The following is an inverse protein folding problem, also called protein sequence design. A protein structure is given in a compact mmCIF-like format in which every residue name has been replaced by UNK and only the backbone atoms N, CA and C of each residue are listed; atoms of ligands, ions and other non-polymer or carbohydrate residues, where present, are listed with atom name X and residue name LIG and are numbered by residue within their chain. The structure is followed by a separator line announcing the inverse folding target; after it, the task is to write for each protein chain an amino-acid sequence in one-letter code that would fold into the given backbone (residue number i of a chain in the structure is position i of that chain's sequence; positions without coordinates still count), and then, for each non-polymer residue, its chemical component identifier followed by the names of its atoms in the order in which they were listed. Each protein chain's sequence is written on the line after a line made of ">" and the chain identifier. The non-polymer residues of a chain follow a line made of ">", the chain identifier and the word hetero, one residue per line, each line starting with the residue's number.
data_IF_256204084160
#
_entry.id   IF_256204084160
#
_cell.length_a   1.000
_cell.length_b   1.000
_cell.length_c   1.000
_cell.angle_alpha   90.00
_cell.angle_beta   90.00
_cell.angle_gamma   90.00
#
_symmetry.space_group_name_H-M   'P 1'
#
loop_
_entity.id
_entity.type
_entity.pdbx_description
1 polymer ?
#
# COMPACT_ATOMS: atom_id res chain seq x y z
N UNK A 1 -15.97 -7.48 -10.14
CA UNK A 1 -15.03 -7.80 -11.23
C UNK A 1 -14.01 -6.46 -11.86
N UNK A 2 -13.05 -6.49 -12.16
CA UNK A 2 -12.51 -5.61 -13.44
C UNK A 2 -12.36 -6.73 -14.54
N UNK A 3 -12.78 -6.38 -15.63
CA UNK A 3 -12.62 -7.08 -16.95
C UNK A 3 -11.58 -7.03 -17.44
N UNK A 4 -10.88 -5.67 -17.72
CA UNK A 4 -9.84 -5.73 -17.88
C UNK A 4 -8.72 -5.22 -16.60
N UNK A 5 -7.56 -4.89 -17.33
CA UNK A 5 -5.96 -4.41 -15.99
C UNK A 5 -5.40 -2.99 -17.06
N UNK A 6 -5.54 -2.33 -16.52
CA UNK A 6 -4.67 -1.06 -16.42
C UNK A 6 -3.75 -0.71 -15.80
N UNK A 7 -2.50 -0.73 -15.61
CA UNK A 7 -0.98 -0.73 -14.90
C UNK A 7 -0.48 0.40 -15.11
N UNK A 8 -0.31 1.52 -14.57
CA UNK A 8 1.30 2.50 -15.26
C UNK A 8 1.87 2.66 -13.89
N UNK A 9 3.28 3.11 -13.97
CA UNK A 9 4.06 4.05 -13.34
C UNK A 9 4.46 3.04 -12.41
N UNK A 10 4.32 1.55 -12.06
CA UNK A 10 4.45 0.86 -10.65
C UNK A 10 5.48 -0.58 -11.09
N UNK A 11 6.60 -0.18 -10.29
CA UNK A 11 7.68 -1.07 -10.17
C UNK A 11 8.41 -0.81 -11.37
N UNK A 12 8.87 -2.50 -12.16
CA UNK A 12 8.91 -2.50 -13.81
C UNK A 12 8.59 -1.82 -14.76
N UNK A 13 7.15 -1.63 -14.65
CA UNK A 13 5.86 -1.40 -15.39
C UNK A 13 6.17 0.23 -15.87
N UNK A 14 6.54 0.42 -16.54
CA UNK A 14 5.78 2.22 -17.50
C UNK A 14 4.56 2.35 -17.40
N UNK A 15 3.99 1.04 -18.28
CA UNK A 15 2.49 1.27 -18.92
C UNK A 15 2.74 -0.29 -19.10
N UNK A 16 1.29 -1.22 -18.88
CA UNK A 16 0.76 -2.19 -19.39
C UNK A 16 -0.73 -2.22 -19.51
N UNK A 17 -1.64 -2.92 -20.47
CA UNK A 17 -2.81 -3.17 -20.34
C UNK A 17 -2.91 -4.85 -20.67
N UNK A 18 -3.82 -4.93 -20.15
CA UNK A 18 -4.20 -6.31 -20.19
C UNK A 18 -5.97 -6.06 -20.58
N UNK A 19 -6.32 -6.26 -22.06
CA UNK A 19 -7.51 -6.02 -22.49
C UNK A 19 -9.02 -6.60 -22.04
N UNK A 20 -8.29 -8.02 -21.36
CA UNK A 20 -9.27 -9.08 -21.23
C UNK A 20 -9.34 -9.55 -19.79
N UNK A 21 -10.24 -10.26 -19.14
CA UNK A 21 -9.91 -11.27 -17.81
C UNK A 21 -10.69 -11.71 -17.74
N UNK A 22 -10.55 -12.80 -18.02
CA UNK A 22 -11.68 -14.17 -18.09
C UNK A 22 -11.84 -14.66 -16.25
N UNK A 23 -12.15 -15.77 -16.13
CA UNK A 23 -12.78 -16.00 -14.71
C UNK A 23 -11.40 -16.87 -14.57
N UNK A 24 -10.61 -17.38 -15.30
CA UNK A 24 -9.00 -18.12 -15.21
C UNK A 24 -8.56 -17.43 -16.25
N UNK A 25 -7.20 -17.15 -15.23
CA UNK A 25 -5.91 -16.21 -15.54
C UNK A 25 -4.74 -16.91 -16.07
N UNK A 26 -4.18 -17.71 -16.82
CA UNK A 26 -3.18 -18.11 -16.92
C UNK A 26 -1.93 -16.99 -16.90
N UNK A 27 -0.84 -16.63 -15.93
CA UNK A 27 0.06 -15.69 -16.61
C UNK A 27 1.68 -16.64 -16.02
N UNK A 28 1.97 -16.60 -17.50
CA UNK A 28 3.53 -17.25 -18.14
C UNK A 28 4.68 -16.22 -18.52
N UNK A 29 5.61 -16.91 -18.01
CA UNK A 29 6.79 -15.60 -18.62
C UNK A 29 8.03 -16.45 -17.79
N UNK A 30 9.50 -15.67 -18.37
CA UNK A 30 10.20 -16.20 -17.61
C UNK A 30 10.57 -15.57 -16.21
N UNK A 31 11.53 -15.63 -15.21
CA UNK A 31 11.54 -15.03 -14.25
C UNK A 31 11.92 -13.65 -14.25
N UNK A 32 11.82 -12.94 -13.15
CA UNK A 32 11.85 -11.40 -13.31
C UNK A 32 11.26 -10.75 -14.33
N UNK A 33 9.91 -11.34 -14.99
CA UNK A 33 9.45 -10.77 -16.41
C UNK A 33 8.13 -9.85 -15.69
N UNK A 34 8.40 -9.63 -14.42
CA UNK A 34 7.00 -8.96 -14.13
C UNK A 34 5.59 -9.52 -13.62
N UNK A 35 5.67 -10.97 -13.75
CA UNK A 35 4.72 -11.76 -13.04
C UNK A 35 3.96 -11.36 -11.57
N UNK A 36 4.98 -11.85 -10.76
CA UNK A 36 4.93 -11.33 -9.07
C UNK A 36 4.38 -9.49 -9.20
N UNK A 37 4.72 -8.43 -10.08
CA UNK A 37 4.35 -7.41 -9.70
C UNK A 37 3.18 -6.98 -10.40
N UNK A 38 2.59 -7.70 -11.11
CA UNK A 38 1.04 -7.87 -11.86
C UNK A 38 0.14 -8.42 -10.51
N UNK A 39 0.64 -9.32 -9.93
CA UNK A 39 -0.13 -10.18 -8.66
C UNK A 39 0.12 -8.58 -7.73
N UNK A 40 0.87 -8.32 -7.32
CA UNK A 40 1.26 -7.02 -6.72
C UNK A 40 0.22 -6.04 -6.68
N UNK A 41 0.03 -5.38 -8.20
CA UNK A 41 -0.72 -4.43 -8.55
C UNK A 41 -2.24 -4.64 -8.42
N UNK A 42 -2.62 -6.05 -8.43
CA UNK A 42 -3.33 -5.90 -8.08
C UNK A 42 -4.06 -6.43 -6.65
N UNK A 43 -3.30 -6.97 -5.50
CA UNK A 43 -3.22 -7.21 -4.86
C UNK A 43 -3.28 -5.46 -3.89
N UNK A 44 -2.77 -4.51 -4.31
CA UNK A 44 -2.70 -2.88 -4.21
C UNK A 44 -4.07 -2.67 -4.38
N UNK A 45 -4.67 -3.08 -5.84
CA UNK A 45 -5.76 -2.26 -6.18
C UNK A 45 -7.00 -3.08 -5.34
N UNK A 46 -7.10 -4.79 -5.16
CA UNK A 46 -8.35 -5.11 -4.31
C UNK A 46 -8.05 -4.32 -2.41
N UNK A 47 -7.04 -4.34 -2.06
CA UNK A 47 -7.13 -3.12 -0.71
C UNK A 47 -7.48 -2.33 -0.53
N UNK A 48 -7.41 -1.18 -2.30
CA UNK A 48 -7.64 0.44 -2.46
C UNK A 48 -6.69 1.11 -1.84
N UNK A 49 -5.35 0.74 -1.94
CA UNK A 49 -4.03 0.93 -1.68
C UNK A 49 -3.44 1.01 -0.24
N UNK A 50 -4.53 0.54 0.34
CA UNK A 50 -4.14 0.36 2.37
C UNK A 50 -2.49 0.71 2.42
N UNK A 51 -2.19 1.40 3.20
CA UNK A 51 -0.62 1.10 3.86
C UNK A 51 -0.24 0.17 4.10
N UNK A 52 -0.77 -1.09 5.11
CA UNK A 52 -0.41 -2.12 5.28
C UNK A 52 -0.42 -2.94 3.79
N UNK A 53 -0.93 -3.54 2.88
CA UNK A 53 -0.05 -3.73 1.81
C UNK A 53 0.79 -3.25 0.98
N UNK A 54 1.00 -1.59 1.03
CA UNK A 54 2.61 -1.08 0.52
C UNK A 54 3.68 -1.65 1.36
N UNK A 55 3.06 -1.43 2.95
CA UNK A 55 4.08 -2.24 3.59
C UNK A 55 4.64 -3.77 3.43
N UNK A 56 3.35 -4.33 2.96
CA UNK A 56 3.54 -5.88 2.83
C UNK A 56 4.71 -6.11 1.54
N UNK A 57 4.30 -5.61 0.52
CA UNK A 57 4.46 -5.60 -0.80
C UNK A 57 6.56 -5.02 -0.66
N UNK A 58 6.42 -4.13 0.44
CA UNK A 58 7.72 -3.62 0.28
C UNK A 58 8.91 -4.26 1.60
N UNK A 59 8.55 -5.34 2.26
CA UNK A 59 8.79 -6.30 3.36
C UNK A 59 9.18 -7.13 2.46
N UNK A 60 8.13 -7.67 1.49
CA UNK A 60 8.57 -8.97 0.58
C UNK A 60 9.69 -8.85 -0.03
N UNK A 61 10.12 -7.71 -0.96
CA UNK A 61 11.07 -7.38 -1.39
C UNK A 61 12.27 -7.19 -1.40
N UNK A 62 12.50 -7.16 0.53
CA UNK A 62 13.05 -6.62 1.18
C UNK A 62 13.89 -5.13 1.11
N UNK A 63 12.78 -4.07 0.47
CA UNK A 63 12.40 -2.92 0.17
C UNK A 63 12.77 -2.15 1.47
N UNK A 64 13.04 -1.18 1.50
CA UNK A 64 13.03 -0.29 2.83
C UNK A 64 11.03 -0.17 2.78
N UNK A 65 11.23 -0.36 3.94
CA UNK A 65 9.72 -0.62 4.52
C UNK A 65 9.43 0.78 5.67
N UNK A 66 8.42 1.04 6.43
CA UNK A 66 8.39 1.68 7.53
C UNK A 66 8.96 0.76 8.49
N UNK A 67 10.09 1.03 9.31
CA UNK A 67 10.36 0.41 10.71
C UNK A 67 9.35 0.04 11.52
N UNK A 68 8.41 -1.01 11.69
CA UNK A 68 7.98 -1.29 12.75
C UNK A 68 8.08 -0.83 13.86
N UNK A 69 8.17 0.04 14.60
CA UNK A 69 8.92 0.25 15.95
C UNK A 69 8.82 -1.16 16.42
N UNK A 70 9.98 -1.36 17.13
CA UNK A 70 10.19 -2.68 17.82
C UNK A 70 9.90 -2.28 19.52
N UNK A 71 8.46 -1.68 19.39
CA UNK A 71 8.30 -1.14 21.14
C UNK A 71 8.92 -2.13 22.01
N UNK A 72 9.00 -3.65 21.73
CA UNK A 72 9.06 -4.41 22.83
C UNK A 72 10.27 -5.24 23.11
N UNK A 73 11.56 -4.51 22.39
CA UNK A 73 12.99 -5.04 22.42
C UNK A 73 13.52 -3.78 23.63
N UNK A 74 13.75 -3.92 24.57
CA UNK A 74 14.15 -3.41 25.70
C UNK A 74 15.69 -3.16 25.50
N UNK A 75 16.15 -3.63 24.94
CA UNK A 75 17.83 -3.65 23.87
C UNK A 75 17.76 -2.06 23.09
N UNK A 76 16.57 -1.65 22.79
CA UNK A 76 16.60 -0.64 22.00
C UNK A 76 16.96 1.04 22.71
N UNK A 77 17.66 1.20 22.69
CA UNK A 77 18.28 2.68 22.58
C UNK A 77 17.98 3.93 21.73
N UNK A 78 16.86 4.67 22.20
CA UNK A 78 16.40 5.77 21.43
C UNK A 78 17.38 6.46 20.86
N UNK A 79 19.15 6.21 21.54
CA UNK A 79 19.78 7.28 20.87
C UNK A 79 20.81 6.39 20.02
N UNK A 80 20.30 5.35 19.23
CA UNK A 80 20.79 4.92 18.23
C UNK A 80 20.13 5.25 16.73
N UNK A 81 19.09 5.95 16.62
CA UNK A 81 18.86 6.77 15.93
C UNK A 81 20.11 7.70 15.47
N UNK A 82 20.97 7.19 14.51
CA UNK A 82 21.90 7.77 13.83
C UNK A 82 21.17 8.02 12.33
N UNK A 83 20.12 8.74 12.38
CA UNK A 83 19.78 9.50 11.70
C UNK A 83 20.82 9.95 10.66
N UNK A 84 21.68 9.55 9.53
CA UNK A 84 22.20 10.33 8.82
C UNK A 84 22.74 8.94 7.25
N UNK A 85 21.75 8.66 7.32
CA UNK A 85 21.98 7.88 5.80
C UNK A 85 21.55 8.86 5.11
N UNK A 86 22.43 9.81 4.36
CA UNK A 86 22.54 11.37 3.36
C UNK A 86 21.88 10.67 1.97
N UNK A 87 21.37 9.33 1.76
CA UNK A 87 21.11 9.12 0.53
C UNK A 87 19.75 8.16 0.41
N UNK A 88 19.32 7.71 1.57
CA UNK A 88 18.26 6.84 2.08
C UNK A 88 16.64 7.39 1.56
N UNK A 89 16.07 7.23 0.37
CA UNK A 89 14.50 7.56 -0.48
C UNK A 89 13.59 7.31 0.57
N UNK A 90 12.16 8.09 0.18
CA UNK A 90 11.16 7.41 1.23
C UNK A 90 10.71 6.28 1.12
N UNK A 91 10.14 5.77 2.24
CA UNK A 91 9.09 4.62 1.72
C UNK A 91 8.45 4.33 0.94
N UNK A 92 7.80 3.32 0.30
CA UNK A 92 7.45 2.73 -0.62
C UNK A 92 7.79 3.74 -1.86
N UNK A 93 9.05 4.45 -1.92
CA UNK A 93 9.12 4.94 -3.31
C UNK A 93 9.75 4.16 -4.28
N UNK A 94 10.37 3.20 -3.67
CA UNK A 94 10.76 1.85 -4.84
C UNK A 94 9.22 1.39 -5.99
N UNK A 95 8.22 1.38 -5.32
CA UNK A 95 6.72 1.14 -6.13
C UNK A 95 6.51 2.00 -6.86
N UNK A 96 7.12 3.08 -7.56
CA UNK A 96 7.43 3.78 -8.56
C UNK A 96 8.10 3.52 -9.54
N UNK A 97 7.53 3.83 -10.77
CA UNK A 97 8.77 3.33 -11.85
C UNK A 97 9.70 4.02 -12.34
N UNK A 98 10.66 3.64 -12.07
CA UNK A 98 12.31 3.91 -11.59
C UNK A 98 12.82 4.27 -10.40
N UNK A 99 12.11 3.60 -9.43
CA UNK A 99 11.98 3.63 -8.04
C UNK A 99 12.26 5.52 -7.29
N UNK A 100 11.56 5.66 -7.80
CA UNK A 100 12.12 7.11 -7.80
C UNK A 100 10.50 8.22 -7.60
N UNK A 101 10.06 9.07 -6.29
CA UNK A 101 9.25 9.71 -6.57
C UNK A 101 8.56 11.41 -7.79
N UNK A 102 8.31 10.45 -9.02
CA UNK A 102 8.28 11.69 -10.06
C UNK A 102 6.84 12.34 -9.91
N UNK A 103 7.19 13.79 -9.07
CA UNK A 103 6.00 14.09 -8.37
C UNK A 103 4.99 15.02 -8.62
N UNK A 104 4.69 14.04 -10.12
CA UNK A 104 3.84 14.61 -11.25
C UNK A 104 3.29 13.20 -11.43
N UNK A 105 3.70 11.82 -11.58
CA UNK A 105 3.32 10.61 -12.20
C UNK A 105 2.66 9.81 -11.30
N UNK A 106 1.55 9.87 -11.09
CA UNK A 106 0.77 8.72 -9.97
C UNK A 106 1.04 7.32 -10.43
N UNK A 107 1.24 6.22 -10.15
CA UNK A 107 0.92 4.98 -9.73
C UNK A 107 -0.63 4.83 -10.25
N UNK A 108 -1.20 4.20 -11.25
CA UNK A 108 -2.36 3.82 -11.91
C UNK A 108 -2.79 2.08 -11.74
N UNK A 109 -3.57 1.93 -10.70
CA UNK A 109 -4.91 0.38 -11.70
C UNK A 109 -5.94 0.11 -11.36
N UNK A 110 -6.23 0.26 -12.59
CA UNK A 110 -7.48 -0.98 -12.71
C UNK A 110 -8.12 -1.23 -13.99
N UNK A 111 -9.40 -0.63 -13.91
CA UNK A 111 -9.85 -1.19 -15.43
C UNK A 111 -9.93 -0.17 -16.60
N UNK A 112 -9.57 -0.80 -17.65
CA UNK A 112 -9.17 0.34 -18.65
C UNK A 112 -10.34 1.00 -18.90
N UNK A 113 -10.19 2.64 -19.30
CA UNK A 113 -11.01 3.38 -19.82
C UNK A 113 -12.29 3.83 -18.56
N UNK A 114 -11.75 3.55 -17.48
CA UNK A 114 -13.20 3.40 -16.04
C UNK A 114 -12.61 4.47 -15.05
N UNK A 115 -12.90 5.19 -15.29
CA UNK A 115 -12.18 6.60 -13.73
C UNK A 115 -12.63 5.74 -12.36
N UNK A 116 -13.91 5.05 -12.24
CA UNK A 116 -14.71 5.00 -11.20
C UNK A 116 -13.83 3.56 -10.24
N UNK A 117 -13.54 2.84 -11.50
CA UNK A 117 -12.31 1.47 -10.81
C UNK A 117 -11.10 1.59 -11.12
N UNK A 118 -10.46 3.08 -10.76
CA UNK A 118 -8.72 3.42 -10.95
C UNK A 118 -8.61 3.53 -9.47
N UNK A 119 -7.83 2.88 -9.19
CA UNK A 119 -6.61 3.30 -8.12
C UNK A 119 -5.60 4.21 -8.51
N UNK A 120 -5.57 5.09 -8.03
CA UNK A 120 -4.25 6.51 -7.77
C UNK A 120 -3.74 6.76 -6.83
N UNK A 121 -2.22 6.20 -6.80
CA UNK A 121 -1.51 6.79 -5.68
C UNK A 121 -0.11 8.10 -5.89
N UNK A 122 -0.31 8.98 -5.56
CA UNK A 122 0.48 10.32 -6.10
C UNK A 122 1.08 10.72 -4.88
N UNK A 123 2.16 10.88 -4.89
CA UNK A 123 3.59 11.73 -3.87
C UNK A 123 2.86 12.94 -4.25
N UNK A 124 2.78 13.88 -3.14
CA UNK A 124 2.57 14.91 -2.87
C UNK A 124 3.64 15.06 -2.27
N UNK A 125 4.71 16.90 -2.09
CA UNK A 125 5.29 17.58 -1.60
C UNK A 125 4.50 18.89 -1.51
N UNK A 126 4.01 18.97 0.23
CA UNK A 126 3.41 20.47 0.48
C UNK A 126 4.28 21.29 0.84
N UNK A 127 4.11 22.85 -0.03
CA UNK A 127 4.73 24.02 0.82
C UNK A 127 4.36 24.41 1.94
N UNK A 128 5.32 24.44 2.81
CA UNK A 128 4.71 25.44 3.85
C UNK A 128 4.04 27.04 3.55
N UNK A 129 2.93 27.12 3.62
CA UNK A 129 2.91 28.58 3.78
C UNK A 129 3.31 28.55 5.44
N UNK A 130 3.63 29.79 5.34
CA UNK A 130 4.72 30.61 6.56
C UNK A 130 4.09 31.17 7.82
N UNK A 131 2.22 31.52 6.76
CA UNK A 131 0.98 31.98 7.66
C UNK A 131 0.21 31.04 7.79
N UNK A 132 -1.01 31.01 8.56
CA UNK A 132 -1.95 30.03 8.83
C UNK A 132 -2.76 28.80 8.64
N UNK A 133 -1.12 27.98 8.77
CA UNK A 133 -1.09 26.46 8.77
C UNK A 133 -2.37 26.11 9.49
N UNK A 134 -2.47 26.35 10.93
CA UNK A 134 -2.78 25.70 12.01
C UNK A 134 -4.46 24.99 12.00
N UNK A 135 -5.00 25.65 11.37
CA UNK A 135 -6.42 24.75 11.39
C UNK A 135 -7.12 23.90 9.98
N UNK A 136 -6.36 23.94 8.77
CA UNK A 136 -7.01 23.60 7.76
C UNK A 136 -7.07 21.46 7.60
N UNK A 137 -5.57 21.01 8.16
CA UNK A 137 -5.50 19.79 8.27
C UNK A 137 -6.12 18.89 8.94
N UNK A 138 -6.25 19.72 10.37
CA UNK A 138 -7.35 19.27 11.29
C UNK A 138 -9.20 18.87 10.52
N UNK A 139 -9.24 20.33 10.01
CA UNK A 139 -10.67 20.76 9.25
C UNK A 139 -11.02 19.93 8.32
N UNK A 140 -9.80 19.23 7.50
CA UNK A 140 -10.07 18.32 6.62
C UNK A 140 -10.00 16.91 6.84
N UNK A 141 -9.16 16.64 8.42
CA UNK A 141 -9.36 15.03 8.83
C UNK A 141 -10.99 15.15 9.62
N UNK A 142 -11.29 16.15 9.91
CA UNK A 142 -12.33 15.97 10.89
C UNK A 142 -13.74 15.98 9.75
N UNK A 143 -13.54 16.91 8.59
CA UNK A 143 -14.52 16.76 7.84
C UNK A 143 -14.79 15.06 6.93
N UNK A 144 -13.76 15.12 7.25
CA UNK A 144 -13.62 13.09 6.36
C UNK A 144 -14.35 12.39 7.60
N UNK A 145 -14.58 12.29 8.51
CA UNK A 145 -14.95 11.63 9.48
C UNK A 145 -14.24 10.56 9.85
N UNK A 146 -12.55 11.09 10.03
CA UNK A 146 -11.93 9.97 9.72
C UNK A 146 -11.47 9.89 11.94
N UNK A 147 -11.36 10.71 12.76
CA UNK A 147 -10.72 10.98 14.01
C UNK A 147 -12.14 11.15 15.05
N UNK A 148 -12.69 10.74 15.90
CA UNK A 148 -13.42 11.08 17.13
C UNK A 148 -12.84 12.50 17.71
N UNK A 149 -13.71 13.32 17.80
CA UNK A 149 -13.55 14.87 18.60
C UNK A 149 -12.12 14.87 19.47
N UNK A 150 -11.67 14.17 20.09
CA UNK A 150 -11.10 14.21 21.62
C UNK A 150 -9.38 13.83 21.36
N UNK A 151 -8.99 13.50 20.16
CA UNK A 151 -7.24 13.30 20.19
C UNK A 151 -6.86 14.65 19.32
N UNK A 152 -6.20 14.77 20.57
CA UNK A 152 -4.89 16.32 20.91
C UNK A 152 -4.00 15.62 19.66
N UNK A 153 -3.59 15.85 18.43
CA UNK A 153 -2.77 15.53 17.95
C UNK A 153 -1.41 16.58 17.97
N UNK A 154 -0.31 16.70 17.95
CA UNK A 154 0.63 17.68 18.45
C UNK A 154 1.15 17.97 16.63
N UNK A 155 0.49 19.36 16.31
CA UNK A 155 1.01 20.13 15.30
C UNK A 155 2.04 19.61 14.33
N UNK A 156 2.17 18.17 13.86
CA UNK A 156 3.25 17.94 12.83
C UNK A 156 2.57 17.90 11.48
N UNK A 157 2.38 18.70 10.57
CA UNK A 157 1.69 18.72 9.48
C UNK A 157 2.91 18.24 8.15
N UNK A 158 2.79 16.62 7.95
CA UNK A 158 3.57 16.56 7.23
C UNK A 158 3.75 17.01 5.91
N UNK A 159 4.99 16.96 5.39
CA UNK A 159 5.45 17.75 4.05
C UNK A 159 5.37 16.73 3.32
N UNK A 160 5.76 15.73 2.78
CA UNK A 160 5.83 14.73 2.27
C UNK A 160 5.10 13.66 2.87
N UNK A 161 3.62 13.47 1.46
CA UNK A 161 2.77 12.18 2.02
C UNK A 161 2.41 11.30 0.38
N UNK A 162 1.64 10.66 0.76
CA UNK A 162 1.00 9.81 -0.82
C UNK A 162 -0.24 9.70 -0.28
N UNK A 163 -1.16 10.64 -1.70
CA UNK A 163 -2.33 10.95 -1.69
C UNK A 163 -3.45 9.68 -2.30
N UNK A 164 -3.84 9.00 -1.89
CA UNK A 164 -4.64 7.63 -2.53
C UNK A 164 -5.92 7.52 -2.48
N UNK A 165 -6.91 7.67 -3.96
CA UNK A 165 -7.96 7.67 -4.48
C UNK A 165 -8.26 6.03 -5.34
N UNK A 166 -9.63 5.83 -4.92
CA UNK A 166 -9.92 4.81 -5.69
C UNK A 166 -11.50 5.09 -5.64
N UNK A 167 -12.27 5.58 -6.42
CA UNK A 167 -13.41 5.88 -7.03
C UNK A 167 -13.69 7.08 -6.17
N UNK A 168 -14.40 7.18 -5.14
CA UNK A 168 -15.33 8.19 -3.90
C UNK A 168 -14.36 7.70 -2.88
N UNK A 169 -13.56 7.39 -2.64
CA UNK A 169 -12.78 7.01 -1.56
C UNK A 169 -11.32 8.09 -1.80
N UNK A 170 -10.89 8.38 -0.93
CA UNK A 170 -9.79 9.03 -0.52
C UNK A 170 -8.79 8.82 1.12
N UNK A 171 -7.63 8.88 0.86
CA UNK A 171 -6.76 8.63 2.19
C UNK A 171 -5.28 8.99 1.73
N UNK A 172 -4.46 9.65 3.18
CA UNK A 172 -3.83 10.12 2.62
C UNK A 172 -2.59 8.98 3.92
N UNK A 173 -1.41 8.73 3.28
CA UNK A 173 -0.21 8.53 4.18
C UNK A 173 1.02 9.14 3.91
N UNK A 174 0.51 9.71 5.59
CA UNK A 174 2.14 11.06 5.84
C UNK A 174 3.43 10.03 6.06
N UNK A 175 4.06 10.93 5.33
CA UNK A 175 5.78 9.37 5.17
C UNK A 175 6.97 10.42 5.66
N UNK A 176 6.63 11.32 6.96
CA UNK A 176 8.02 11.58 7.23
C UNK A 176 7.55 11.17 8.79
N UNK A 177 9.00 10.29 9.70
CA UNK A 177 8.77 9.20 10.36
C UNK A 177 8.09 10.05 12.09
N UNK A 178 8.57 11.18 12.52
CA UNK A 178 7.62 11.89 13.48
C UNK A 178 6.25 11.93 13.68
N UNK A 179 5.81 12.03 12.93
CA UNK A 179 4.05 11.95 12.87
C UNK A 179 4.06 10.47 12.83
N UNK A 180 4.27 9.86 12.16
CA UNK A 180 3.38 8.04 11.81
C UNK A 180 4.03 7.12 13.76
N UNK A 181 4.90 7.60 14.30
CA UNK A 181 5.12 7.37 15.82
C UNK A 181 3.80 7.67 17.08
N UNK A 182 2.72 8.37 16.31
CA UNK A 182 1.89 8.52 17.34
C UNK A 182 0.69 7.94 16.68
N UNK A 183 0.59 7.84 15.19
CA UNK A 183 -1.07 7.27 15.16
C UNK A 183 -1.00 6.03 14.94
N UNK A 184 -0.32 4.53 15.06
CA UNK A 184 -0.28 3.74 14.87
C UNK A 184 -1.44 2.90 15.54
N UNK A 185 -2.02 3.13 16.69
CA UNK A 185 -3.01 2.65 17.36
C UNK A 185 -4.42 2.54 16.56
N UNK A 186 -4.80 3.03 15.84
CA UNK A 186 -6.04 2.92 15.20
C UNK A 186 -6.29 2.32 13.92
N UNK A 187 -5.34 2.45 13.34
CA UNK A 187 -5.97 2.50 11.50
C UNK A 187 -5.73 0.76 11.56
N UNK A 188 -4.84 0.36 11.91
CA UNK A 188 -4.83 -1.18 11.85
C UNK A 188 -5.94 -2.38 11.81
N UNK A 189 -6.71 -1.82 12.54
CA UNK A 189 -7.90 -2.79 12.84
C UNK A 189 -8.79 -2.90 12.11
N UNK A 190 -9.46 -1.54 11.43
CA UNK A 190 -9.97 -1.55 10.37
C UNK A 190 -9.69 -1.61 8.77
N UNK A 191 -8.40 -1.58 8.69
CA UNK A 191 -7.58 -1.59 7.19
C UNK A 191 -7.88 -3.69 6.70
N UNK A 192 -7.67 -4.12 7.75
CA UNK A 192 -7.85 -5.94 7.45
C UNK A 192 -9.29 -6.32 7.64
N UNK A 193 -10.03 -5.77 7.91
CA UNK A 193 -11.33 -6.06 7.91
C UNK A 193 -12.26 -5.94 6.46
N UNK A 194 -11.55 -5.09 5.49
CA UNK A 194 -12.50 -4.88 4.42
C UNK A 194 -11.97 -5.47 2.94
N UNK A 195 -10.74 -6.49 3.29
CA UNK A 195 -10.23 -7.07 1.97
C UNK A 195 -11.09 -8.40 1.51
N UNK A 196 -11.47 -8.74 0.60
CA UNK A 196 -12.20 -10.01 0.07
C UNK A 196 -11.38 -10.57 -0.95
N UNK A 197 -9.88 -10.44 -0.56
CA UNK A 197 -8.34 -11.26 -1.30
C UNK A 197 -7.77 -12.09 -0.40
N UNK A 198 -7.55 -13.15 -0.53
CA UNK A 198 -6.21 -13.69 -0.31
C UNK A 198 -4.92 -13.88 -0.59
N UNK A 199 -4.07 -13.16 -0.21
CA UNK A 199 -2.64 -13.46 -0.95
C UNK A 199 -1.64 -14.49 -1.08
N UNK A 200 -1.08 -15.43 -1.52
CA UNK A 200 -0.36 -16.34 -1.11
C UNK A 200 1.11 -15.80 -2.07
N UNK A 201 1.93 -15.33 -0.89
CA UNK A 201 3.21 -15.14 -1.11
C UNK A 201 4.14 -15.89 -1.72
N UNK A 202 5.27 -15.37 -2.65
CA UNK A 202 6.38 -16.59 -3.49
C UNK A 202 7.07 -17.11 -3.24
N UNK A 203 7.48 -16.44 -1.62
CA UNK A 203 8.30 -17.11 -0.84
C UNK A 203 7.98 -18.16 0.27
N UNK A 204 9.07 -19.01 0.47
CA UNK A 204 8.66 -20.29 1.13
C UNK A 204 7.16 -19.97 2.16
N UNK A 205 6.05 -20.54 2.29
CA UNK A 205 5.18 -20.69 3.13
C UNK A 205 5.47 -21.50 4.02
N UNK A 206 5.19 -21.18 5.31
CA UNK A 206 5.13 -22.44 5.98
C UNK A 206 4.00 -23.53 5.56
N UNK A 207 4.08 -24.75 5.96
CA UNK A 207 3.15 -25.58 5.62
C UNK A 207 1.97 -25.55 6.51
N UNK A 208 1.92 -25.04 8.13
CA UNK A 208 1.41 -24.43 8.67
C UNK A 208 0.14 -23.37 8.31
N UNK A 209 1.00 -22.51 7.55
CA UNK A 209 0.03 -21.43 7.08
C UNK A 209 -0.04 -21.87 5.94
N UNK A 210 -0.28 -22.87 5.07
CA UNK A 210 -0.92 -23.21 4.12
C UNK A 210 -1.76 -24.28 4.33
N UNK A 211 -1.71 -25.31 5.88
CA UNK A 211 -3.00 -25.46 6.08
C UNK A 211 -4.20 -24.65 6.72
N UNK A 212 -3.52 -23.32 7.56
CA UNK A 212 -4.58 -22.45 7.87
C UNK A 212 -5.41 -21.90 6.12
N UNK A 213 -4.89 -21.88 5.00
CA UNK A 213 -5.30 -21.25 4.23
C UNK A 213 -6.50 -22.23 3.41
N UNK A 214 -5.51 -23.82 3.43
CA UNK A 214 -6.32 -24.95 3.42
C UNK A 214 -7.84 -25.03 3.85
N UNK A 215 -8.10 -24.73 5.48
CA UNK A 215 -9.23 -24.32 6.26
C UNK A 215 -9.98 -23.89 6.12
N UNK A 216 -10.17 -22.26 4.83
CA UNK A 216 -10.72 -21.47 4.77
C UNK A 216 -10.85 -21.67 3.21
N UNK A 217 -10.48 -22.36 2.43
CA UNK A 217 -11.21 -22.96 1.13
C UNK A 217 -12.03 -24.19 1.01
N UNK A 218 -11.79 -25.28 2.39
CA UNK A 218 -12.95 -26.62 2.37
C UNK A 218 -13.63 -26.15 2.58
N UNK A 219 -15.00 -26.86 2.47
CA UNK A 219 -16.28 -26.62 2.30
C UNK A 219 -16.69 -25.21 1.77
N UNK A 220 -16.39 -25.41 1.00
CA UNK A 220 -16.61 -23.95 0.14
C UNK A 220 -16.92 -24.28 -1.05
N UNK A 221 -17.72 -24.07 -2.36
CA UNK A 221 -17.93 -24.13 -3.52
C UNK A 221 -16.32 -24.19 -4.03
N UNK A 222 -15.65 -23.18 -3.99
CA UNK A 222 -13.93 -23.15 -4.43
C UNK A 222 -13.33 -24.15 -3.95
N UNK A 223 -14.09 -25.51 -3.49
CA UNK A 223 -12.84 -26.24 -3.11
C UNK A 223 -12.58 -27.21 -4.20
N UNK A 224 -13.54 -27.15 -4.77
CA UNK A 224 -13.33 -28.21 -6.40
C UNK A 224 -12.78 -27.57 -7.53
N UNK A 225 -12.06 -26.11 -7.35
CA UNK A 225 -10.99 -25.26 -8.27
C UNK A 225 -10.23 -25.59 -7.98
N UNK A 226 -9.34 -25.74 -6.75
CA UNK A 226 -8.28 -26.09 -6.61
C UNK A 226 -7.44 -27.08 -7.19
N UNK A 227 -6.66 -27.10 -7.92
CA UNK A 227 -5.38 -27.70 -8.50
C UNK A 227 -4.14 -27.97 -7.24
N UNK A 228 -4.00 -28.81 -7.08
CA UNK A 228 -2.38 -28.79 -6.58
C UNK A 228 -1.18 -29.95 -7.41
N UNK A 229 -0.34 -29.28 -7.04
CA UNK A 229 0.87 -30.13 -7.98
C UNK A 229 1.32 -31.74 -7.14
#
# INVERSE_FOLDING_TARGET
>A
MINSLYISNFKGFKEIQIPELGHLNLIVGKNNSGKSTILEALMLYSSAGSESTLHEISINHDEKSRERPRFNDPRFNSNDDKTNDIDGGFPYEHLFYGRKFNGKIPIQIGEIENENKLLTISYLKRKQDTNDSKNETLKLLQKLNVIDSEVILPNATSQNILEVKKGRTKHIIPLDELIYRRLNRYVESEEKQRTNFQYVPTKTTSMDDLGVLWDKATLTPYENILLMP
#
